data_IF_299579756651
#
_entry.id   IF_299579756651
#
_cell.length_a   1.000
_cell.length_b   1.000
_cell.length_c   1.000
_cell.angle_alpha   90.00
_cell.angle_beta   90.00
_cell.angle_gamma   90.00
#
_symmetry.space_group_name_H-M   'P 1'
#
loop_
_entity.id
_entity.type
_entity.pdbx_description
1 polymer ?
#
# COMPACT_ATOMS: atom_id res chain seq x y z
N UNK A 1 8.01 4.48 -23.65
CA UNK A 1 9.10 5.25 -22.67
C UNK A 1 10.66 4.32 -22.83
N UNK A 2 11.24 4.74 -23.90
CA UNK A 2 12.59 3.91 -23.52
C UNK A 2 13.74 4.56 -23.00
N UNK A 3 15.07 3.59 -22.83
CA UNK A 3 15.77 4.41 -22.18
C UNK A 3 16.52 5.14 -22.58
N UNK A 4 16.50 5.13 -23.79
CA UNK A 4 16.99 7.27 -24.68
C UNK A 4 15.82 7.74 -24.31
N UNK A 5 14.50 8.16 -24.05
CA UNK A 5 13.92 8.91 -23.48
C UNK A 5 13.48 9.39 -22.12
N UNK A 6 14.08 8.31 -21.35
CA UNK A 6 14.78 8.80 -20.26
C UNK A 6 15.93 9.35 -19.48
N UNK A 7 17.52 8.93 -20.73
CA UNK A 7 18.04 9.65 -20.60
C UNK A 7 18.10 10.84 -21.18
N UNK A 8 17.17 11.41 -21.79
CA UNK A 8 16.83 12.96 -22.64
C UNK A 8 16.24 13.62 -21.53
N UNK A 9 15.12 12.85 -20.65
CA UNK A 9 14.32 13.99 -20.21
C UNK A 9 15.22 14.12 -18.82
N UNK A 10 16.18 13.51 -18.51
CA UNK A 10 16.68 13.04 -16.88
C UNK A 10 18.11 13.96 -17.23
N UNK A 11 18.37 14.81 -18.71
CA UNK A 11 19.36 15.72 -18.87
C UNK A 11 20.82 14.58 -18.47
N UNK A 12 21.17 13.12 -18.86
CA UNK A 12 22.14 13.12 -18.18
C UNK A 12 23.12 12.16 -19.10
N UNK A 13 23.96 11.39 -19.26
CA UNK A 13 24.60 10.76 -20.32
C UNK A 13 24.74 9.38 -20.17
N UNK A 14 24.22 8.63 -21.46
CA UNK A 14 24.21 7.04 -21.66
C UNK A 14 24.80 6.50 -20.78
N UNK A 15 26.29 6.06 -20.61
CA UNK A 15 27.26 5.65 -19.32
C UNK A 15 26.95 6.21 -18.48
N UNK A 16 26.26 7.11 -17.77
CA UNK A 16 25.98 7.20 -16.39
C UNK A 16 24.34 6.68 -16.12
N UNK A 17 23.72 6.61 -16.98
CA UNK A 17 22.18 5.89 -17.03
C UNK A 17 22.89 4.20 -16.86
N UNK A 18 24.12 3.17 -17.35
CA UNK A 18 24.31 2.69 -17.23
C UNK A 18 25.14 1.83 -16.45
N UNK A 19 25.57 3.34 -15.80
CA UNK A 19 26.31 2.92 -14.27
C UNK A 19 26.03 2.38 -12.84
N UNK A 20 24.33 2.87 -12.91
CA UNK A 20 22.77 2.91 -12.29
C UNK A 20 22.39 1.52 -12.45
N UNK A 21 21.83 1.24 -13.83
CA UNK A 21 20.67 0.77 -13.97
C UNK A 21 21.11 -0.01 -14.98
N UNK A 22 20.62 -1.75 -15.06
CA UNK A 22 21.20 -2.45 -16.28
C UNK A 22 20.44 -2.35 -16.69
N UNK A 23 18.78 -2.31 -16.71
CA UNK A 23 17.62 -2.16 -17.55
C UNK A 23 17.00 -0.99 -17.07
N UNK A 24 15.88 -0.69 -17.98
CA UNK A 24 14.44 0.11 -18.09
C UNK A 24 13.85 -0.45 -17.20
N UNK A 25 13.56 -1.99 -16.99
CA UNK A 25 13.02 -2.83 -15.41
C UNK A 25 13.47 -2.43 -14.61
N UNK A 26 14.88 -2.72 -14.32
CA UNK A 26 15.85 -2.13 -13.15
C UNK A 26 15.68 -0.54 -12.80
N UNK A 27 15.16 0.43 -13.76
CA UNK A 27 15.05 1.75 -13.11
C UNK A 27 13.48 1.60 -12.51
N UNK A 28 12.73 1.15 -13.30
CA UNK A 28 10.86 0.76 -12.75
C UNK A 28 11.15 -0.02 -11.39
N UNK A 29 11.97 -0.86 -10.99
CA UNK A 29 11.90 -1.12 -9.43
C UNK A 29 12.76 -0.76 -8.37
N UNK A 30 13.72 0.11 -9.26
CA UNK A 30 14.48 1.53 -8.16
C UNK A 30 13.18 2.63 -7.64
N UNK A 31 12.34 3.25 -8.77
CA UNK A 31 11.27 4.13 -8.40
C UNK A 31 9.97 3.80 -8.23
N UNK A 32 9.71 2.18 -7.94
CA UNK A 32 9.27 2.01 -6.95
C UNK A 32 9.48 1.54 -5.46
N UNK A 33 10.51 0.95 -5.71
CA UNK A 33 11.03 0.92 -4.06
C UNK A 33 11.19 2.32 -3.76
N UNK A 34 11.64 3.45 -3.93
CA UNK A 34 11.78 4.58 -3.80
C UNK A 34 9.80 5.53 -3.38
N UNK A 35 9.10 4.89 -3.77
CA UNK A 35 7.84 5.22 -3.94
C UNK A 35 7.02 4.46 -2.18
N UNK A 36 7.53 3.09 -2.21
CA UNK A 36 7.31 2.12 -1.38
C UNK A 36 8.08 2.79 -0.01
N UNK A 37 9.29 3.11 -0.02
CA UNK A 37 10.25 4.01 1.20
C UNK A 37 9.26 5.06 1.34
N UNK A 38 9.22 5.90 0.52
CA UNK A 38 8.32 7.46 1.10
C UNK A 38 7.05 6.78 1.98
N UNK A 39 5.95 5.80 1.26
CA UNK A 39 5.09 5.87 1.85
C UNK A 39 4.86 5.15 3.31
N UNK A 40 6.37 4.16 3.12
CA UNK A 40 6.36 4.01 4.77
C UNK A 40 6.75 4.42 5.57
N UNK A 41 7.37 5.95 5.10
CA UNK A 41 8.21 6.74 6.41
C UNK A 41 7.10 7.69 6.39
N UNK A 42 6.07 7.78 5.59
CA UNK A 42 4.75 8.34 5.72
C UNK A 42 3.51 7.38 6.85
N UNK A 43 3.63 6.42 6.80
CA UNK A 43 3.04 5.69 7.08
C UNK A 43 3.53 5.48 9.17
N UNK A 44 4.46 5.06 9.20
CA UNK A 44 5.48 5.42 10.11
C UNK A 44 5.63 6.58 10.96
N UNK A 45 5.67 8.31 10.10
CA UNK A 45 4.74 9.04 10.71
C UNK A 45 3.22 9.44 11.62
N UNK A 46 2.38 8.66 10.89
CA UNK A 46 1.19 8.38 11.26
C UNK A 46 0.96 7.72 12.45
N UNK A 47 1.81 7.01 13.08
CA UNK A 47 1.96 6.09 14.26
C UNK A 47 2.27 7.23 15.57
N UNK A 48 2.88 7.95 15.18
CA UNK A 48 3.55 8.69 15.90
C UNK A 48 2.29 10.52 16.34
N UNK A 49 1.81 10.38 15.82
CA UNK A 49 0.50 11.52 15.72
C UNK A 49 -0.19 11.26 16.29
N UNK A 50 -0.73 12.25 17.42
CA UNK A 50 -1.64 12.26 18.67
C UNK A 50 -3.51 12.03 18.01
N UNK A 51 -3.96 11.62 17.43
CA UNK A 51 -4.60 11.68 16.21
C UNK A 51 -5.40 10.32 16.88
N UNK A 52 -7.10 10.51 16.35
CA UNK A 52 -7.54 9.01 16.84
C UNK A 52 -6.91 8.10 15.83
N UNK A 53 -7.28 6.48 16.14
CA UNK A 53 -6.94 5.17 15.52
C UNK A 53 -7.34 5.52 14.56
N UNK A 54 -8.95 5.51 14.39
CA UNK A 54 -9.63 5.44 12.57
C UNK A 54 -8.47 6.71 11.55
N UNK A 55 -7.93 7.61 12.60
CA UNK A 55 -7.37 8.16 11.50
C UNK A 55 -5.70 8.19 11.09
N UNK A 56 -5.36 7.30 12.09
CA UNK A 56 -3.91 6.55 12.22
C UNK A 56 -4.10 5.90 10.77
N UNK A 57 -5.14 4.72 11.09
CA UNK A 57 -5.12 4.07 9.69
C UNK A 57 -5.71 4.20 8.38
N UNK A 58 -6.71 5.12 8.76
CA UNK A 58 -6.55 5.75 6.95
C UNK A 58 -5.45 6.67 6.17
N UNK A 59 -4.88 7.09 7.32
CA UNK A 59 -3.34 7.42 7.19
C UNK A 59 -2.50 7.01 6.17
N UNK A 60 -2.63 5.61 6.91
CA UNK A 60 -1.54 4.24 6.46
C UNK A 60 -2.17 3.98 5.39
N UNK A 61 -3.19 3.41 5.12
CA UNK A 61 -3.70 3.52 3.80
C UNK A 61 -3.62 4.15 2.39
N UNK A 62 -4.25 5.55 3.34
CA UNK A 62 -3.62 6.69 2.05
C UNK A 62 -2.05 6.52 1.54
N UNK A 63 -1.14 6.41 2.58
CA UNK A 63 0.00 6.22 2.08
C UNK A 63 0.84 5.31 0.95
N UNK A 64 -0.18 4.00 1.00
CA UNK A 64 -0.04 3.69 0.45
C UNK A 64 -0.50 3.98 -1.36
N UNK A 65 -1.59 4.26 -1.46
CA UNK A 65 -2.05 4.71 -2.66
C UNK A 65 -1.70 5.75 -3.43
N UNK A 66 -1.23 5.43 -4.88
CA UNK A 66 -0.47 6.23 -5.58
C UNK A 66 -1.03 7.62 -5.85
N UNK A 67 -0.32 8.53 -5.93
CA UNK A 67 -0.36 9.81 -5.72
C UNK A 67 -0.80 10.10 -7.79
N UNK A 68 -1.28 11.34 -7.99
CA UNK A 68 -1.94 11.73 -9.17
C UNK A 68 -0.18 11.07 -10.39
N UNK A 69 0.76 11.85 -9.91
CA UNK A 69 1.80 11.69 -11.16
C UNK A 69 2.34 9.82 -10.88
N UNK A 70 2.17 9.16 -9.65
CA UNK A 70 2.30 7.73 -9.26
C UNK A 70 1.56 6.67 -10.10
N UNK A 71 0.43 7.09 -10.46
CA UNK A 71 -1.12 6.54 -11.19
C UNK A 71 -0.52 5.98 -12.67
N UNK A 72 0.29 7.02 -13.33
CA UNK A 72 0.97 6.27 -14.38
C UNK A 72 2.22 5.13 -14.30
N UNK A 73 2.57 5.06 -13.57
CA UNK A 73 3.35 4.11 -13.18
C UNK A 73 2.44 2.37 -12.70
N UNK A 74 1.66 2.69 -11.89
CA UNK A 74 0.72 1.43 -11.78
C UNK A 74 0.15 1.11 -13.26
N UNK A 75 -0.60 2.39 -14.01
CA UNK A 75 -0.70 1.89 -15.55
C UNK A 75 0.24 0.92 -16.42
N UNK A 76 1.80 1.09 -15.70
CA UNK A 76 2.75 0.32 -16.19
C UNK A 76 2.32 -1.50 -15.64
N UNK A 77 2.21 -1.16 -14.40
CA UNK A 77 2.36 -2.34 -13.44
C UNK A 77 1.40 -3.34 -13.69
N UNK A 78 0.17 -2.77 -13.94
CA UNK A 78 -0.88 -3.69 -14.32
C UNK A 78 -0.98 -4.30 -15.74
N UNK A 79 0.03 -3.78 -16.10
CA UNK A 79 -0.11 -4.86 -17.58
C UNK A 79 0.53 -5.98 -17.58
N UNK A 80 0.00 -7.08 -18.18
CA UNK A 80 0.32 -9.00 -18.44
C UNK A 80 1.64 -9.11 -18.33
N UNK A 81 2.18 -8.04 -19.49
CA UNK A 81 3.91 -7.99 -19.25
C UNK A 81 4.68 -7.90 -17.88
N UNK A 82 4.19 -7.13 -17.41
CA UNK A 82 4.74 -6.92 -15.49
C UNK A 82 4.19 -7.64 -14.73
N UNK A 83 3.44 -8.30 -14.68
CA UNK A 83 2.30 -9.41 -13.74
C UNK A 83 3.68 -9.69 -12.22
N UNK A 84 4.39 -10.46 -12.71
CA UNK A 84 5.57 -10.63 -12.20
C UNK A 84 6.07 -9.17 -10.72
N UNK A 85 6.58 -8.47 -11.49
CA UNK A 85 6.83 -7.23 -11.16
C UNK A 85 5.57 -6.29 -10.15
N UNK A 86 4.31 -6.95 -10.59
CA UNK A 86 3.44 -6.00 -9.74
C UNK A 86 2.83 -7.65 -8.57
N UNK A 87 2.97 -8.66 -8.76
CA UNK A 87 3.27 -9.54 -7.66
C UNK A 87 3.84 -9.84 -6.01
N UNK A 88 5.67 -8.82 -7.10
CA UNK A 88 6.46 -8.75 -6.02
C UNK A 88 6.32 -7.42 -5.08
N UNK A 89 5.48 -6.26 -6.08
CA UNK A 89 5.57 -4.81 -5.01
C UNK A 89 4.25 -5.13 -4.27
N UNK A 90 3.22 -6.02 -4.41
CA UNK A 90 2.46 -6.46 -3.57
C UNK A 90 2.70 -6.97 -2.24
N UNK A 91 3.51 -7.82 -2.82
CA UNK A 91 4.37 -8.93 -1.44
C UNK A 91 5.46 -7.98 -1.10
N UNK A 92 5.82 -6.55 -1.45
CA UNK A 92 6.85 -5.68 -0.55
C UNK A 92 5.90 -5.01 0.58
N UNK A 93 4.92 -4.45 -0.52
CA UNK A 93 3.89 -3.56 0.63
C UNK A 93 2.93 -4.42 1.83
N UNK A 94 2.98 -5.83 1.85
CA UNK A 94 2.40 -6.36 2.90
C UNK A 94 3.48 -6.58 4.02
N UNK A 95 4.94 -6.68 3.56
CA UNK A 95 5.95 -6.64 4.30
C UNK A 95 6.27 -5.31 5.25
N UNK A 96 6.24 -4.11 4.31
CA UNK A 96 6.14 -2.46 5.24
C UNK A 96 4.91 -2.23 5.42
N UNK A 97 3.38 -3.00 5.24
CA UNK A 97 2.71 -2.20 6.07
C UNK A 97 2.00 -3.07 7.41
N UNK A 98 2.28 -4.30 7.09
CA UNK A 98 1.46 -5.29 8.30
C UNK A 98 2.45 -4.56 9.63
N UNK A 99 3.39 -4.35 10.07
CA UNK A 99 3.91 -4.30 11.22
C UNK A 99 2.83 -2.71 11.62
N UNK A 100 3.14 -2.09 10.30
CA UNK A 100 2.53 -0.46 11.22
C UNK A 100 1.19 -0.51 11.40
N UNK A 101 0.69 -1.12 10.68
CA UNK A 101 -1.15 -1.30 10.76
C UNK A 101 -0.93 -2.14 12.02
N UNK A 102 -0.32 -3.05 12.68
CA UNK A 102 -0.50 -4.09 13.49
C UNK A 102 -0.17 -3.04 14.74
N UNK A 103 0.74 -2.17 15.06
CA UNK A 103 1.41 -1.73 15.97
C UNK A 103 -0.08 -0.58 16.41
N UNK A 104 -0.72 0.03 15.34
CA UNK A 104 -1.90 0.97 15.05
C UNK A 104 -3.05 0.00 15.84
N UNK A 105 -3.03 -0.85 15.20
CA UNK A 105 -4.29 -2.46 15.99
C UNK A 105 -3.96 -2.29 17.76
N UNK A 106 -2.74 -2.88 17.91
CA UNK A 106 -2.47 -2.77 19.38
C UNK A 106 -2.55 -1.56 20.02
N UNK A 107 -2.90 -0.68 19.77
CA UNK A 107 -2.74 1.12 20.14
C UNK A 107 -4.12 0.77 20.14
N UNK A 108 -5.06 0.57 19.56
CA UNK A 108 -6.07 1.29 19.58
C UNK A 108 -7.44 -0.68 20.30
N UNK A 109 -6.62 -1.55 20.56
CA UNK A 109 -6.84 -2.53 21.49
C UNK A 109 -6.33 -2.00 22.90
N UNK A 110 -5.34 -1.56 22.88
CA UNK A 110 -5.11 -1.01 24.46
C UNK A 110 -6.47 0.66 25.03
N UNK A 111 -7.07 1.25 24.32
CA UNK A 111 -7.89 2.32 24.10
C UNK A 111 -8.99 1.17 24.15
N UNK A 112 -9.40 -0.35 24.04
CA UNK A 112 -10.96 -0.43 24.17
C UNK A 112 -11.51 -0.53 22.96
N UNK A 113 -10.76 -0.09 21.18
CA UNK A 113 -12.07 0.43 20.40
C UNK A 113 -11.75 -1.09 19.49
N UNK A 114 -10.33 -1.80 19.76
CA UNK A 114 -10.45 -3.24 19.24
C UNK A 114 -10.48 -4.64 20.52
N UNK A 115 -11.01 -5.60 20.05
CA UNK A 115 -10.82 -6.87 20.71
C UNK A 115 -10.46 -8.06 19.62
N UNK A 116 -9.01 -8.44 19.27
CA UNK A 116 -8.78 -9.34 19.10
C UNK A 116 -7.32 -9.72 19.44
N UNK A 117 -7.31 -11.22 18.98
CA UNK A 117 -5.65 -11.54 19.03
C UNK A 117 -5.29 -11.87 18.31
N UNK A 118 -4.07 -12.58 17.76
CA UNK A 118 -3.11 -13.11 16.90
C UNK A 118 -3.34 -11.84 15.43
N UNK A 119 -2.87 -10.90 15.92
CA UNK A 119 -2.89 -9.12 15.46
C UNK A 119 -2.87 -8.89 13.90
N UNK A 120 -1.07 -9.78 13.87
CA UNK A 120 -0.49 -9.57 12.88
C UNK A 120 -0.68 -10.77 11.55
N UNK A 121 -1.24 -11.69 11.88
CA UNK A 121 -1.64 -12.52 11.58
C UNK A 121 -2.99 -12.21 10.70
N UNK A 122 -4.50 -11.39 11.20
CA UNK A 122 -5.26 -10.68 10.93
C UNK A 122 -4.93 -9.70 9.92
N UNK A 123 -4.46 -8.52 10.27
CA UNK A 123 -3.82 -7.75 10.01
C UNK A 123 -3.44 -8.41 8.21
N UNK A 124 -2.53 -8.67 7.95
CA UNK A 124 -1.92 -9.48 7.13
C UNK A 124 -2.76 -10.29 6.17
N UNK A 125 -3.66 -11.05 6.66
CA UNK A 125 -4.75 -11.62 6.04
C UNK A 125 -5.60 -10.47 5.21
N UNK A 126 -6.23 -9.67 5.82
CA UNK A 126 -7.15 -8.94 5.57
C UNK A 126 -6.70 -7.75 4.60
N UNK A 127 -5.08 -7.28 4.77
CA UNK A 127 -4.42 -6.76 3.77
C UNK A 127 -4.03 -6.69 2.19
N UNK A 128 -3.91 -8.38 2.43
CA UNK A 128 -3.77 -9.09 0.99
C UNK A 128 -5.07 -9.74 0.72
N UNK A 129 -6.37 -9.53 1.37
CA UNK A 129 -8.09 -9.84 0.83
C UNK A 129 -8.18 -8.51 -0.22
N UNK A 130 -7.18 -7.68 0.78
CA UNK A 130 -8.06 -6.33 -0.22
C UNK A 130 -6.99 -6.04 -1.16
N UNK A 131 -6.34 -6.20 -1.06
CA UNK A 131 -5.28 -6.07 -2.35
C UNK A 131 -5.55 -7.11 -3.60
N UNK A 132 -5.92 -8.06 -3.43
CA UNK A 132 -6.54 -8.86 -4.44
C UNK A 132 -8.27 -8.29 -4.61
N UNK A 133 -8.79 -7.69 -3.88
CA UNK A 133 -10.33 -7.14 -4.33
C UNK A 133 -10.28 -6.33 -5.11
N UNK A 134 -8.95 -5.23 -4.71
CA UNK A 134 -8.87 -3.92 -5.47
C UNK A 134 -7.76 -4.23 -6.81
N UNK A 135 -7.17 -4.83 -6.81
CA UNK A 135 -6.17 -5.28 -8.16
C UNK A 135 -7.01 -5.46 -9.21
N UNK A 136 -7.87 -6.33 -9.21
CA UNK A 136 -8.68 -7.00 -10.27
C UNK A 136 -9.93 -5.90 -10.76
N UNK A 137 -10.20 -4.66 -10.36
CA UNK A 137 -10.65 -3.51 -11.07
C UNK A 137 -12.28 -4.35 -11.05
N UNK A 138 -12.72 -5.68 -10.36
CA UNK A 138 -14.15 -5.60 -10.61
C UNK A 138 -14.79 -5.70 -9.10
N UNK A 139 -14.98 -4.90 -8.28
CA UNK A 139 -15.86 -4.71 -7.65
C UNK A 139 -16.67 -4.13 -7.08
N UNK A 140 -17.98 -4.35 -6.36
CA UNK A 140 -19.16 -3.28 -5.92
C UNK A 140 -18.76 -2.44 -4.88
N UNK A 141 -19.24 -1.52 -4.73
CA UNK A 141 -20.02 -1.04 -3.42
C UNK A 141 -20.34 -1.80 -2.40
N UNK A 142 -21.06 -2.81 -3.09
CA UNK A 142 -21.29 -4.45 -1.90
C UNK A 142 -20.50 -5.16 -1.67
N UNK A 143 -19.23 -4.99 -2.48
CA UNK A 143 -18.06 -5.87 -2.19
C UNK A 143 -17.24 -4.80 -0.97
N UNK A 144 -17.37 -3.31 -1.16
CA UNK A 144 -16.60 -2.70 0.29
C UNK A 144 -17.04 -3.23 1.40
N UNK A 145 -18.76 -2.38 1.34
CA UNK A 145 -19.39 -2.98 2.56
C UNK A 145 -18.80 -4.44 3.53
N UNK A 146 -19.03 -5.54 2.54
CA UNK A 146 -18.66 -7.11 3.17
C UNK A 146 -17.34 -6.90 3.31
N UNK A 147 -16.57 -6.31 2.69
CA UNK A 147 -15.22 -6.06 3.32
C UNK A 147 -15.00 -5.36 4.64
N UNK A 148 -15.46 -4.31 4.78
CA UNK A 148 -15.22 -3.80 5.99
C UNK A 148 -16.57 -3.85 7.13
N UNK A 149 -17.52 -4.79 7.02
CA UNK A 149 -17.80 -5.77 7.79
C UNK A 149 -17.04 -6.80 8.58
N UNK A 150 -16.32 -7.41 7.64
CA UNK A 150 -15.65 -8.15 7.85
C UNK A 150 -14.02 -7.82 8.38
N UNK A 151 -13.29 -6.73 8.33
CA UNK A 151 -12.46 -6.13 9.07
C UNK A 151 -12.81 -5.95 10.53
N UNK A 152 -14.25 -5.15 10.42
CA UNK A 152 -14.70 -5.00 11.74
C UNK A 152 -14.91 -6.09 12.76
N UNK A 153 -15.51 -7.07 12.75
CA UNK A 153 -15.71 -8.41 13.16
C UNK A 153 -13.91 -9.11 13.37
N UNK A 154 -13.02 -9.06 12.45
CA UNK A 154 -12.12 -9.59 12.49
C UNK A 154 -11.06 -9.26 13.44
N UNK A 155 -11.36 -7.75 14.04
CA UNK A 155 -10.58 -6.84 14.55
C UNK A 155 -11.36 -6.62 15.99
N UNK A 156 -12.34 -7.54 16.02
CA UNK A 156 -13.64 -6.60 17.65
C UNK A 156 -13.85 -5.65 17.20
N UNK A 157 -13.92 -4.37 15.97
CA UNK A 157 -14.33 -3.11 16.29
C UNK A 157 -16.15 -2.99 16.57
N UNK A 158 -16.42 -2.06 16.64
CA UNK A 158 -17.69 -1.68 16.74
C UNK A 158 -18.43 -1.61 15.20
N UNK A 159 -19.56 -2.13 14.84
CA UNK A 159 -20.04 -1.51 13.39
C UNK A 159 -19.72 -0.05 13.17
N UNK A 160 -19.30 0.18 11.97
CA UNK A 160 -19.10 1.74 11.90
C UNK A 160 -17.88 1.94 11.72
N UNK A 161 -17.13 1.60 12.56
CA UNK A 161 -15.47 2.34 13.42
C UNK A 161 -15.05 2.35 12.54
N UNK A 162 -15.39 1.41 11.01
CA UNK A 162 -14.07 1.48 9.74
C UNK A 162 -14.81 2.00 9.01
N UNK A 163 -15.93 3.00 8.73
CA UNK A 163 -16.96 3.52 7.65
C UNK A 163 -15.65 4.12 6.85
N UNK A 164 -14.80 4.91 7.25
CA UNK A 164 -14.06 6.09 6.60
C UNK A 164 -13.93 5.10 5.02
N UNK A 165 -13.77 3.68 4.88
CA UNK A 165 -13.14 2.88 3.82
C UNK A 165 -14.00 2.87 2.53
N UNK A 166 -15.47 3.16 2.93
CA UNK A 166 -16.37 3.43 2.17
C UNK A 166 -16.91 4.60 1.63
N UNK A 167 -16.44 5.63 2.00
CA UNK A 167 -16.69 7.06 1.99
C UNK A 167 -15.23 7.52 0.46
#
# INVERSE_FOLDING_TARGET
TSVDDIIIEAGIAKGTYYYYFESKEATLEAVIEMMIEKAENIAKAALMNPVPITQKLASVVYAFQPNKDEIVITDVLERKENIVMHDKIGKKIVEVAVPILSDIVREGIAQGIFACTNVEERVKMLLIMSQNMFDYGAYSNKDIEVYVDMLEKSLGAKEGTMSFISE
#
